data_IF_850145755592
#
_entry.id   IF_850145755592
#
_cell.length_a   1.000
_cell.length_b   1.000
_cell.length_c   1.000
_cell.angle_alpha   90.00
_cell.angle_beta   90.00
_cell.angle_gamma   90.00
#
_symmetry.space_group_name_H-M   'P 1'
#
loop_
_entity.id
_entity.type
_entity.pdbx_description
1 polymer ?
#
# COMPACT_ATOMS: atom_id res chain seq x y z
N UNK A 1 -17.41 0.63 -20.56
CA UNK A 1 -17.05 0.00 -21.98
C UNK A 1 -16.19 -1.23 -21.77
N UNK A 2 -15.38 -1.43 -21.16
CA UNK A 2 -14.31 -2.16 -21.12
C UNK A 2 -14.81 -3.62 -20.27
N UNK A 3 -15.43 -3.51 -19.42
CA UNK A 3 -15.99 -3.90 -18.18
C UNK A 3 -16.99 -5.02 -19.16
N UNK A 4 -17.74 -4.21 -19.81
CA UNK A 4 -18.86 -5.32 -20.59
C UNK A 4 -18.46 -5.96 -21.90
N UNK A 5 -16.91 -5.90 -22.33
CA UNK A 5 -16.59 -6.85 -23.49
C UNK A 5 -15.39 -8.04 -22.76
N UNK A 6 -15.95 -8.69 -22.15
CA UNK A 6 -14.50 -9.52 -21.78
C UNK A 6 -12.93 -9.64 -21.72
N UNK A 7 -12.50 -7.64 -22.11
CA UNK A 7 -11.27 -7.75 -22.40
C UNK A 7 -10.47 -6.89 -20.98
N UNK A 8 -11.31 -7.21 -19.85
CA UNK A 8 -10.27 -6.66 -18.93
C UNK A 8 -9.47 -7.89 -18.17
N UNK A 9 -8.16 -7.51 -18.13
CA UNK A 9 -7.17 -7.85 -17.73
C UNK A 9 -6.85 -7.91 -15.82
N UNK A 10 -6.78 -8.42 -15.27
CA UNK A 10 -6.41 -8.19 -13.97
C UNK A 10 -5.49 -6.70 -13.52
N UNK A 11 -4.25 -6.85 -14.33
CA UNK A 11 -3.73 -5.55 -14.36
C UNK A 11 -4.79 -3.93 -14.21
N UNK A 12 -5.44 -4.22 -15.42
CA UNK A 12 -6.25 -3.14 -15.66
C UNK A 12 -7.55 -2.75 -14.86
N UNK A 13 -8.03 -3.75 -14.61
CA UNK A 13 -9.08 -3.36 -13.25
C UNK A 13 -8.40 -3.44 -12.27
N UNK A 14 -6.93 -3.86 -11.84
CA UNK A 14 -6.39 -2.93 -10.82
C UNK A 14 -6.13 -1.00 -10.58
N UNK A 15 -5.52 -1.49 -11.40
CA UNK A 15 -5.36 0.34 -11.86
C UNK A 15 -6.83 1.23 -12.28
N UNK A 16 -7.73 0.69 -12.47
CA UNK A 16 -9.33 1.01 -12.66
C UNK A 16 -10.02 1.46 -10.93
N UNK A 17 -9.55 -0.09 -9.81
CA UNK A 17 -10.02 0.17 -8.90
C UNK A 17 -9.02 1.41 -7.92
N UNK A 18 -7.95 1.09 -8.03
CA UNK A 18 -7.30 2.14 -7.29
C UNK A 18 -7.15 3.39 -7.83
N UNK A 19 -7.51 3.99 -8.91
CA UNK A 19 -7.64 5.54 -9.34
C UNK A 19 -8.91 6.22 -9.05
N UNK A 20 -10.49 5.16 -8.25
CA UNK A 20 -11.26 5.20 -8.31
C UNK A 20 -11.08 5.79 -6.05
N UNK A 21 -10.36 5.47 -5.82
CA UNK A 21 -9.85 5.62 -4.57
C UNK A 21 -9.94 7.01 -4.36
N UNK A 22 -9.56 8.14 -5.05
CA UNK A 22 -9.10 9.13 -5.03
C UNK A 22 -10.50 9.98 -5.44
N UNK A 23 -11.39 9.22 -5.56
CA UNK A 23 -13.15 9.99 -6.07
C UNK A 23 -14.08 9.54 -5.15
N UNK A 24 -15.20 10.76 -5.02
CA UNK A 24 -15.58 10.41 -3.80
C UNK A 24 -17.20 9.85 -4.04
N UNK A 25 -17.25 9.38 -5.39
CA UNK A 25 -18.26 8.65 -5.50
C UNK A 25 -18.16 7.12 -5.60
N UNK A 26 -16.79 6.88 -5.38
CA UNK A 26 -17.04 5.47 -4.68
C UNK A 26 -17.15 5.07 -3.79
N UNK A 27 -18.32 4.15 -3.61
CA UNK A 27 -18.64 3.61 -1.72
C UNK A 27 -18.01 2.25 -1.28
N UNK A 28 -17.80 2.15 -0.46
CA UNK A 28 -17.19 0.54 0.11
C UNK A 28 -17.89 -0.26 -0.63
N UNK A 29 -19.19 -0.29 -0.86
CA UNK A 29 -19.77 -1.63 -1.67
C UNK A 29 -19.07 -1.71 -2.92
N UNK A 30 -19.02 -1.15 -4.00
CA UNK A 30 -18.07 -0.78 -4.82
C UNK A 30 -16.68 -1.70 -5.10
N UNK A 31 -15.86 -0.86 -3.79
CA UNK A 31 -14.42 -1.59 -3.80
C UNK A 31 -14.61 -3.31 -3.63
N UNK A 32 -15.66 -3.23 -2.42
CA UNK A 32 -15.77 -5.36 -2.02
C UNK A 32 -16.29 -5.54 -3.80
N UNK A 33 -17.13 -5.13 -4.57
CA UNK A 33 -17.59 -5.40 -5.78
C UNK A 33 -16.81 -5.76 -6.57
N UNK A 34 -15.76 -4.73 -7.02
CA UNK A 34 -14.80 -4.83 -8.20
C UNK A 34 -13.55 -5.57 -7.67
N UNK A 35 -13.29 -5.67 -6.08
CA UNK A 35 -12.24 -6.73 -5.72
C UNK A 35 -13.01 -7.89 -5.91
N UNK A 36 -13.78 -8.71 -5.85
CA UNK A 36 -14.72 -10.07 -6.13
C UNK A 36 -14.44 -9.97 -7.67
N UNK A 37 -14.49 -9.36 -8.51
CA UNK A 37 -14.61 -9.50 -9.54
C UNK A 37 -12.93 -9.59 -10.22
N UNK A 38 -12.07 -8.39 -9.60
CA UNK A 38 -10.79 -9.17 -9.90
C UNK A 38 -10.53 -10.33 -9.19
N UNK A 39 -10.84 -11.02 -8.21
CA UNK A 39 -10.60 -12.28 -7.82
C UNK A 39 -10.74 -13.54 -8.89
N UNK A 40 -11.95 -13.39 -9.33
CA UNK A 40 -12.54 -13.89 -10.80
C UNK A 40 -11.29 -13.66 -11.80
N UNK A 41 -10.81 -12.60 -11.70
CA UNK A 41 -10.02 -12.71 -12.95
C UNK A 41 -8.22 -13.11 -12.59
N UNK A 42 -8.24 -13.42 -11.69
CA UNK A 42 -6.85 -13.79 -11.31
C UNK A 42 -6.99 -15.26 -10.88
N UNK A 43 -5.63 -15.94 -12.10
CA UNK A 43 -5.57 -17.31 -12.35
C UNK A 43 -5.27 -18.48 -10.76
N UNK A 44 -5.67 -19.23 -10.72
CA UNK A 44 -6.15 -20.06 -9.58
C UNK A 44 -5.23 -21.29 -10.65
N UNK A 45 -4.03 -21.92 -9.83
CA UNK A 45 -3.17 -23.05 -10.24
C UNK A 45 -3.95 -24.36 -9.64
N UNK A 46 -3.78 -25.41 -10.45
CA UNK A 46 -3.92 -26.85 -10.09
C UNK A 46 -2.78 -27.34 -8.97
N UNK A 47 -3.11 -27.23 -7.59
CA UNK A 47 -2.35 -28.33 -6.93
C UNK A 47 -1.10 -29.08 -7.13
N UNK A 48 -1.18 -29.95 -8.17
CA UNK A 48 -0.04 -30.64 -8.97
C UNK A 48 0.70 -30.29 -9.65
N UNK A 49 0.52 -29.13 -9.94
CA UNK A 49 1.44 -27.56 -10.25
C UNK A 49 2.42 -26.68 -9.11
N UNK A 50 2.09 -26.75 -8.13
CA UNK A 50 2.72 -26.22 -6.99
C UNK A 50 3.30 -27.32 -5.78
N UNK A 51 4.00 -26.83 -4.97
CA UNK A 51 4.42 -27.96 -4.10
C UNK A 51 3.39 -27.32 -2.93
N UNK A 52 3.20 -28.39 -2.45
CA UNK A 52 2.05 -28.61 -1.40
C UNK A 52 3.13 -27.46 -0.03
N UNK A 53 2.00 -26.51 0.80
CA UNK A 53 2.38 -25.73 2.14
C UNK A 53 3.08 -27.02 3.17
N UNK A 54 4.44 -26.67 3.73
CA UNK A 54 5.19 -27.74 4.26
C UNK A 54 4.87 -26.99 5.98
N UNK A 55 4.09 -27.53 6.54
CA UNK A 55 3.96 -27.01 8.05
C UNK A 55 4.58 -27.83 8.59
N UNK A 56 6.04 -27.11 9.04
CA UNK A 56 7.30 -27.89 9.86
C UNK A 56 7.40 -27.32 11.11
N UNK A 57 7.60 -28.22 12.40
CA UNK A 57 7.66 -27.41 13.49
C UNK A 57 8.95 -26.83 13.42
N UNK A 58 9.08 -25.80 13.77
CA UNK A 58 10.18 -24.58 13.84
C UNK A 58 10.33 -23.92 14.85
N UNK A 59 11.99 -23.74 15.21
CA UNK A 59 12.56 -23.12 16.49
C UNK A 59 12.22 -21.70 16.33
N UNK A 60 11.68 -21.13 15.32
CA UNK A 60 11.28 -19.20 14.85
C UNK A 60 10.32 -19.48 14.08
N UNK A 61 9.57 -18.65 14.10
CA UNK A 61 8.63 -18.41 12.81
C UNK A 61 9.10 -17.49 12.00
N UNK A 62 8.38 -17.84 10.76
CA UNK A 62 8.90 -17.64 9.41
C UNK A 62 7.99 -16.22 9.17
N UNK A 63 8.28 -15.16 8.49
CA UNK A 63 7.30 -13.86 8.38
C UNK A 63 7.81 -13.70 6.99
N UNK A 64 7.34 -14.10 6.20
CA UNK A 64 7.55 -13.48 4.70
C UNK A 64 7.39 -12.00 4.30
N UNK A 65 7.96 -10.76 3.68
CA UNK A 65 7.07 -9.90 2.93
C UNK A 65 7.37 -9.82 2.11
N UNK A 66 6.09 -9.04 0.94
CA UNK A 66 6.25 -9.05 -0.28
C UNK A 66 5.85 -7.96 -1.28
N UNK A 67 7.31 -7.17 -1.59
CA UNK A 67 7.07 -5.50 -1.89
C UNK A 67 7.32 -5.44 -3.41
N UNK A 68 7.34 -4.60 -4.24
CA UNK A 68 8.14 -4.22 -4.92
C UNK A 68 8.89 -2.46 -4.71
N UNK A 69 8.52 -2.40 -3.29
CA UNK A 69 8.64 -0.95 -3.54
C UNK A 69 9.57 -0.45 -2.09
N UNK A 70 10.30 -1.72 -1.73
CA UNK A 70 11.97 -1.83 -0.40
C UNK A 70 12.92 -0.93 -1.30
N UNK A 71 12.80 -0.18 -1.84
CA UNK A 71 13.51 0.76 -2.22
C UNK A 71 13.27 2.59 -2.83
N UNK A 72 14.38 3.44 -2.66
CA UNK A 72 13.88 4.64 -3.12
C UNK A 72 13.16 5.47 -2.13
N UNK A 73 14.05 5.20 -1.10
CA UNK A 73 12.98 5.63 0.58
C UNK A 73 11.57 5.83 0.04
N UNK A 74 10.91 5.04 -0.52
CA UNK A 74 9.28 4.41 -0.57
C UNK A 74 8.64 4.99 0.78
N UNK A 75 7.24 5.72 0.74
CA UNK A 75 7.02 5.38 2.12
C UNK A 75 6.25 3.95 2.96
N UNK A 76 6.04 3.20 2.45
CA UNK A 76 6.47 1.89 2.67
C UNK A 76 7.50 1.50 3.81
N UNK A 77 8.44 1.27 4.06
CA UNK A 77 10.00 1.50 3.88
C UNK A 77 10.26 2.00 5.61
N UNK A 78 9.57 3.57 5.21
CA UNK A 78 9.43 4.03 6.75
C UNK A 78 8.36 3.75 7.77
N UNK A 79 7.32 3.16 7.58
CA UNK A 79 7.13 1.80 8.18
C UNK A 79 7.27 0.83 8.43
N UNK A 80 7.75 0.10 7.80
CA UNK A 80 8.31 -1.23 8.16
C UNK A 80 9.85 -0.69 8.85
N UNK A 81 10.74 0.09 8.93
CA UNK A 81 11.95 0.51 9.26
C UNK A 81 12.11 0.07 10.83
N UNK A 82 11.38 0.74 12.00
CA UNK A 82 10.99 0.24 13.48
C UNK A 82 10.62 -1.46 13.53
N UNK A 83 10.19 -2.14 12.87
CA UNK A 83 9.39 -3.28 12.67
C UNK A 83 10.79 -4.06 12.64
N UNK A 84 11.84 -4.02 12.00
CA UNK A 84 13.02 -4.55 11.31
C UNK A 84 14.08 -4.08 12.08
N UNK A 85 13.83 -3.38 12.85
CA UNK A 85 14.97 -2.30 13.64
C UNK A 85 14.76 -3.20 15.22
N UNK A 86 13.69 -3.36 15.77
CA UNK A 86 13.43 -3.86 16.57
C UNK A 86 12.62 -5.04 17.09
N UNK A 87 12.04 -6.14 16.06
CA UNK A 87 11.56 -7.67 16.43
C UNK A 87 12.79 -8.28 16.95
N UNK A 88 12.00 -9.39 17.32
CA UNK A 88 13.00 -10.41 18.64
C UNK A 88 13.14 -11.80 17.42
N UNK A 89 14.84 -11.16 16.93
CA UNK A 89 15.17 -12.21 16.28
C UNK A 89 15.28 -13.84 16.79
N UNK A 90 15.48 -14.03 18.18
CA UNK A 90 15.24 -14.94 18.91
C UNK A 90 14.34 -16.21 18.46
N UNK A 91 12.66 -15.31 18.37
CA UNK A 91 11.63 -15.93 17.90
C UNK A 91 10.88 -15.99 16.41
N UNK A 92 11.92 -14.83 16.11
CA UNK A 92 10.99 -14.73 14.24
C UNK A 92 12.03 -14.66 13.58
N UNK A 93 12.04 -15.25 12.09
CA UNK A 93 13.21 -15.38 11.14
C UNK A 93 12.25 -14.13 10.03
N UNK A 94 12.56 -13.18 9.50
CA UNK A 94 12.27 -12.68 8.06
C UNK A 94 12.72 -12.75 6.54
N UNK A 95 11.78 -13.28 5.37
CA UNK A 95 11.83 -13.14 4.38
C UNK A 95 11.64 -11.69 3.71
N UNK A 96 12.47 -11.45 2.60
CA UNK A 96 11.96 -10.48 1.66
C UNK A 96 11.72 -10.95 0.82
N UNK A 97 10.40 -10.96 -0.42
CA UNK A 97 10.38 -10.82 -1.47
C UNK A 97 10.31 -9.94 -2.52
N UNK A 98 10.86 -9.46 -3.43
CA UNK A 98 11.05 -8.58 -3.86
C UNK A 98 11.31 -8.73 -5.27
N UNK A 99 9.41 -7.86 -5.47
CA UNK A 99 9.46 -7.62 -7.09
C UNK A 99 10.25 -6.70 -7.83
N UNK A 100 11.24 -6.39 -7.95
CA UNK A 100 12.03 -5.92 -8.68
C UNK A 100 13.07 -5.78 -9.05
N UNK A 101 14.09 -5.44 -10.16
CA UNK A 101 15.40 -6.09 -10.69
C UNK A 101 16.70 -6.00 -9.51
N UNK A 102 17.24 -7.12 -9.14
CA UNK A 102 18.53 -7.00 -8.61
C UNK A 102 19.34 -5.48 -8.73
N UNK A 103 19.03 -5.07 -9.77
CA UNK A 103 19.85 -3.85 -10.24
C UNK A 103 19.00 -2.91 -9.80
N UNK A 104 18.25 -2.76 -9.33
CA UNK A 104 17.17 -1.90 -8.91
C UNK A 104 17.96 -1.15 -7.38
N UNK A 105 18.65 -2.03 -6.74
CA UNK A 105 19.35 -2.07 -5.33
C UNK A 105 19.65 -0.92 -4.93
N UNK A 106 18.84 0.24 -4.09
CA UNK A 106 19.55 1.14 -3.08
C UNK A 106 20.06 1.17 -1.88
N UNK A 107 20.70 2.44 -1.35
CA UNK A 107 20.74 2.14 0.38
C UNK A 107 19.47 1.71 1.23
N UNK A 108 18.65 2.06 1.05
CA UNK A 108 17.15 1.99 1.54
C UNK A 108 17.05 -0.09 1.35
N UNK A 109 17.04 -0.63 0.25
CA UNK A 109 16.98 -2.40 0.37
C UNK A 109 18.58 -2.93 0.96
N UNK A 110 19.59 -2.26 0.74
CA UNK A 110 20.56 -2.32 1.53
C UNK A 110 20.36 -2.40 2.84
N UNK A 111 19.59 -1.67 3.74
CA UNK A 111 18.95 -1.60 4.93
C UNK A 111 18.24 -2.91 5.24
N UNK A 112 17.48 -2.88 4.63
CA UNK A 112 16.23 -4.13 5.09
C UNK A 112 17.10 -5.70 5.05
N UNK A 113 17.81 -5.58 3.92
CA UNK A 113 18.61 -6.93 3.96
C UNK A 113 19.30 -7.14 5.23
N UNK A 114 19.85 -6.70 5.88
CA UNK A 114 20.70 -7.09 6.84
C UNK A 114 19.64 -7.53 8.30
N UNK A 115 18.30 -7.44 7.58
CA UNK A 115 18.06 -8.01 8.95
C UNK A 115 16.81 -9.43 8.76
N UNK A 116 17.06 -9.86 6.86
CA UNK A 116 16.29 -10.52 6.59
C UNK A 116 17.14 -11.94 5.43
N UNK A 117 16.50 -12.47 5.01
CA UNK A 117 16.82 -13.72 4.09
C UNK A 117 16.02 -13.02 2.75
N UNK A 118 16.92 -12.36 1.47
CA UNK A 118 16.40 -11.73 0.49
C UNK A 118 16.13 -12.34 -1.06
N UNK A 119 15.03 -12.59 -1.30
CA UNK A 119 15.10 -13.38 -2.73
C UNK A 119 13.85 -12.40 -4.02
N UNK A 120 14.65 -13.03 -4.79
CA UNK A 120 14.03 -11.74 -6.20
C UNK A 120 12.95 -12.36 -6.69
N UNK A 121 11.88 -11.98 -7.10
CA UNK A 121 10.60 -12.64 -7.88
C UNK A 121 10.12 -11.93 -9.04
N UNK A 122 10.65 -10.87 -9.60
CA UNK A 122 10.44 -10.13 -10.46
C UNK A 122 10.14 -10.97 -11.72
N UNK A 123 11.33 -11.71 -12.28
CA UNK A 123 11.80 -12.67 -13.29
C UNK A 123 11.05 -14.05 -13.32
N UNK A 124 10.70 -14.17 -12.28
CA UNK A 124 9.85 -15.69 -11.48
C UNK A 124 8.36 -15.81 -12.66
N UNK A 125 8.00 -16.67 -13.00
CA UNK A 125 6.88 -16.97 -13.22
C UNK A 125 5.87 -17.19 -12.18
N UNK A 126 4.69 -17.16 -12.12
CA UNK A 126 4.30 -17.08 -10.67
C UNK A 126 4.05 -18.46 -10.43
N UNK A 127 4.17 -19.59 -10.98
CA UNK A 127 4.24 -21.14 -10.41
C UNK A 127 5.96 -21.37 -9.73
N UNK A 128 6.93 -20.78 -10.61
CA UNK A 128 8.11 -20.72 -9.84
C UNK A 128 8.20 -19.84 -8.63
N UNK A 129 7.49 -19.20 -8.67
CA UNK A 129 7.15 -17.72 -7.52
C UNK A 129 6.96 -18.81 -5.76
N UNK A 130 5.38 -18.92 -6.74
CA UNK A 130 4.62 -19.77 -5.55
C UNK A 130 5.57 -20.81 -4.67
N UNK A 131 6.51 -21.79 -5.74
CA UNK A 131 7.61 -22.52 -5.20
C UNK A 131 8.77 -22.18 -4.39
N UNK A 132 8.89 -20.60 -4.80
CA UNK A 132 9.78 -20.93 -4.49
C UNK A 132 9.79 -20.32 -3.14
N UNK A 133 8.54 -19.63 -2.67
CA UNK A 133 8.02 -19.00 -1.41
C UNK A 133 7.16 -19.84 -0.18
N UNK A 134 7.03 -20.98 -0.88
CA UNK A 134 6.30 -22.27 -0.18
C UNK A 134 7.22 -22.95 0.30
N UNK A 135 8.43 -23.43 -0.61
CA UNK A 135 9.45 -23.74 0.08
C UNK A 135 10.61 -23.14 1.07
N UNK A 136 10.05 -22.19 1.39
CA UNK A 136 10.78 -21.14 2.95
C UNK A 136 10.33 -21.75 3.90
N UNK A 137 8.50 -22.26 3.83
CA UNK A 137 7.75 -22.79 4.74
C UNK A 137 7.18 -21.26 5.80
N UNK A 138 6.49 -20.87 5.39
CA UNK A 138 6.71 -19.22 5.55
C UNK A 138 4.93 -19.98 6.82
N UNK A 139 4.70 -19.17 8.47
CA UNK A 139 4.07 -18.96 9.16
C UNK A 139 3.11 -17.92 8.61
N UNK A 140 3.86 -16.77 7.87
CA UNK A 140 3.06 -15.88 8.09
C UNK A 140 3.76 -15.24 6.64
N UNK A 141 2.74 -14.55 5.40
CA UNK A 141 3.73 -13.40 4.43
C UNK A 141 2.53 -12.62 4.68
N UNK A 142 2.95 -11.23 4.77
CA UNK A 142 2.78 -9.54 4.51
C UNK A 142 2.88 -9.13 3.08
N UNK A 143 1.34 -9.05 2.71
CA UNK A 143 2.27 -8.24 0.92
C UNK A 143 1.92 -7.16 1.20
N UNK A 144 1.97 -6.30 0.82
CA UNK A 144 2.64 -5.19 1.27
C UNK A 144 2.51 -3.96 -0.04
N UNK A 145 1.46 -4.67 -1.17
CA UNK A 145 1.36 -4.18 -2.38
C UNK A 145 -0.11 -4.17 -2.39
N UNK A 146 -1.27 -5.00 -2.18
CA UNK A 146 -2.36 -5.03 -2.72
C UNK A 146 -2.66 -5.39 -4.14
N UNK A 147 -3.63 -4.25 -4.06
CA UNK A 147 -3.90 -4.14 -6.09
C UNK A 147 -2.71 -2.59 -6.40
N UNK A 148 -2.25 -2.54 -6.42
CA UNK A 148 -1.05 -1.43 -6.60
C UNK A 148 0.24 -2.02 -7.56
N UNK A 149 0.65 -1.19 -8.40
CA UNK A 149 1.07 -1.35 -9.69
C UNK A 149 1.95 -2.57 -9.14
N UNK A 150 3.01 -3.78 -9.94
CA UNK A 150 3.39 -4.77 -9.52
C UNK A 150 3.46 -5.45 -8.73
N UNK A 151 1.70 -5.49 -8.00
CA UNK A 151 1.42 -6.54 -7.15
C UNK A 151 1.42 -8.06 -8.17
N UNK A 152 1.60 -8.81 -6.69
CA UNK A 152 1.53 -10.17 -7.21
C UNK A 152 0.66 -11.29 -6.20
N UNK A 153 -0.63 -10.26 -6.71
CA UNK A 153 -2.29 -10.90 -5.91
C UNK A 153 -2.09 -12.45 -6.49
N UNK A 154 -1.76 -13.16 -7.45
CA UNK A 154 -2.07 -14.12 -7.76
C UNK A 154 -1.21 -15.50 -6.81
N UNK A 155 0.12 -15.05 -6.52
CA UNK A 155 0.90 -15.59 -5.16
C UNK A 155 -0.61 -16.01 -4.01
N UNK A 156 -0.67 -14.65 -3.56
CA UNK A 156 -1.82 -14.69 -2.38
C UNK A 156 -2.95 -15.73 -2.71
N UNK A 157 -3.66 -15.42 -3.87
CA UNK A 157 -4.94 -15.92 -4.22
C UNK A 157 -4.46 -18.01 -4.32
N UNK A 158 -3.47 -18.24 -4.83
CA UNK A 158 -2.52 -19.26 -4.62
C UNK A 158 -1.65 -20.03 -2.94
N UNK A 159 -2.13 -19.42 -2.27
CA UNK A 159 -1.24 -19.57 -1.10
C UNK A 159 -0.46 -20.01 -0.95
N UNK A 160 0.35 -18.99 -0.39
CA UNK A 160 2.16 -19.03 -0.45
C UNK A 160 2.46 -19.17 1.37
N UNK A 161 1.94 -18.70 2.14
CA UNK A 161 1.97 -18.96 3.45
C UNK A 161 0.73 -19.61 4.52
N UNK A 162 0.63 -20.02 5.61
CA UNK A 162 0.01 -20.44 6.29
C UNK A 162 -1.26 -19.69 6.85
N UNK A 163 -0.57 -17.95 6.91
CA UNK A 163 -1.41 -16.87 6.89
C UNK A 163 -0.87 -15.96 6.05
N UNK A 164 -1.98 -15.56 5.73
CA UNK A 164 -1.46 -14.63 4.69
C UNK A 164 -2.11 -12.82 5.06
N UNK A 165 -1.63 -11.51 5.30
CA UNK A 165 -2.09 -10.34 5.70
C UNK A 165 -1.72 -9.21 4.68
N UNK A 166 -2.65 -8.75 4.38
CA UNK A 166 -2.37 -7.43 3.34
C UNK A 166 -1.99 -6.06 4.47
N UNK A 167 -1.20 -5.52 4.01
CA UNK A 167 -0.83 -4.52 5.16
C UNK A 167 0.13 -3.05 4.18
N UNK A 168 -0.08 -2.25 4.65
CA UNK A 168 0.46 -0.88 4.61
C UNK A 168 0.48 -0.27 3.49
N UNK A 169 0.87 -0.98 2.13
CA UNK A 169 0.89 -0.22 0.96
C UNK A 169 -0.73 0.12 0.29
N UNK A 170 -1.54 -0.59 0.75
CA UNK A 170 -2.69 -0.68 0.38
C UNK A 170 -3.69 -0.89 1.13
N UNK A 171 -5.11 -0.18 1.57
CA UNK A 171 -5.31 0.14 2.58
C UNK A 171 -6.93 -0.10 2.60
N UNK A 172 -7.51 -1.22 1.47
CA UNK A 172 -8.77 -1.41 1.21
C UNK A 172 -8.96 -2.85 1.27
N UNK A 173 -10.32 -3.57 0.95
CA UNK A 173 -10.31 -4.83 0.48
C UNK A 173 -9.98 -4.97 -0.80
N UNK A 174 -8.73 -5.83 -0.90
CA UNK A 174 -8.26 -6.41 -2.27
C UNK A 174 -9.25 -7.48 -3.07
N UNK A 175 -10.52 -8.02 -2.15
CA UNK A 175 -11.29 -9.41 -2.80
C UNK A 175 -10.97 -10.54 -2.91
N UNK A 176 -9.74 -10.54 -2.72
CA UNK A 176 -8.97 -11.89 -2.88
C UNK A 176 -8.85 -12.97 -2.61
N UNK A 177 -9.38 -13.90 -3.01
CA UNK A 177 -9.57 -15.52 -2.03
C UNK A 177 -8.49 -15.86 -1.57
N UNK A 178 -8.21 -16.14 -0.19
CA UNK A 178 -6.93 -16.70 0.71
C UNK A 178 -6.25 -15.23 1.32
N UNK A 179 -6.50 -14.10 0.87
CA UNK A 179 -5.86 -12.98 1.88
C UNK A 179 -7.02 -12.86 2.84
N UNK A 180 -6.05 -13.39 4.38
CA UNK A 180 -6.91 -13.85 5.24
C UNK A 180 -6.57 -12.59 6.45
N UNK A 181 -6.45 -11.75 6.38
CA UNK A 181 -6.45 -10.49 7.06
C UNK A 181 -5.84 -9.21 6.35
N UNK A 182 -6.47 -7.98 6.95
CA UNK A 182 -5.70 -6.59 7.07
C UNK A 182 -6.06 -6.46 8.29
N UNK A 183 -4.65 -5.53 8.05
CA UNK A 183 -3.83 -4.92 9.12
C UNK A 183 -4.68 -3.54 9.25
N UNK A 184 -5.50 -2.92 10.29
CA UNK A 184 -6.40 -1.51 10.26
C UNK A 184 -5.92 -0.72 11.36
N UNK A 185 -7.20 0.09 11.74
CA UNK A 185 -7.24 0.86 13.18
C UNK A 185 -8.85 1.33 12.14
N UNK A 186 -9.60 2.15 13.85
CA UNK A 186 -10.89 2.42 13.69
C UNK A 186 -10.90 3.70 12.86
N UNK A 187 -10.06 4.74 12.61
CA UNK A 187 -9.91 5.17 11.45
C UNK A 187 -10.07 5.22 10.23
N UNK A 188 -9.36 3.96 10.14
CA UNK A 188 -9.10 3.74 8.68
C UNK A 188 -10.24 2.47 8.28
N UNK A 189 -10.44 1.84 9.04
CA UNK A 189 -11.93 0.99 8.48
C UNK A 189 -12.58 0.98 9.78
N UNK A 190 -14.07 1.85 9.34
CA UNK A 190 -15.33 2.24 10.16
C UNK A 190 -16.12 0.64 10.33
N UNK A 191 -16.63 1.09 11.69
CA UNK A 191 -17.27 -0.84 12.21
C UNK A 191 -18.36 -1.03 11.22
N UNK A 192 -19.26 -0.30 10.97
CA UNK A 192 -20.32 -0.53 9.99
C UNK A 192 -19.35 -1.02 8.43
N UNK A 193 -18.64 -0.82 8.39
CA UNK A 193 -17.83 -1.18 7.17
C UNK A 193 -17.32 -2.76 6.43
N UNK A 194 -17.04 -3.12 7.89
CA UNK A 194 -16.34 -4.33 8.36
C UNK A 194 -17.12 -5.67 7.54
N UNK A 195 -17.93 -5.88 7.08
CA UNK A 195 -18.98 -6.86 6.33
C UNK A 195 -18.07 -6.69 4.74
N UNK A 196 -18.14 -5.58 4.60
CA UNK A 196 -17.12 -4.97 2.95
C UNK A 196 -15.97 -5.77 2.68
N UNK A 197 -15.15 -6.16 3.41
CA UNK A 197 -14.21 -6.06 3.09
C UNK A 197 -14.25 -8.14 3.33
N UNK A 198 -13.17 -8.41 2.03
CA UNK A 198 -13.37 -9.98 2.44
C UNK A 198 -12.17 -10.46 3.00
N UNK A 199 -11.38 -9.59 3.68
CA UNK A 199 -10.24 -10.11 4.80
C UNK A 199 -11.06 -9.84 6.44
N UNK A 200 -10.53 -10.69 7.46
CA UNK A 200 -10.31 -10.19 8.76
C UNK A 200 -9.61 -9.12 9.12
N UNK A 201 -10.11 -8.44 9.48
CA UNK A 201 -9.75 -7.31 10.00
C UNK A 201 -8.88 -7.41 11.04
N UNK A 202 -7.95 -6.99 11.65
CA UNK A 202 -7.05 -6.83 12.67
C UNK A 202 -6.83 -5.62 12.99
N UNK A 203 -7.61 -4.97 14.42
CA UNK A 203 -7.73 -3.72 14.57
C UNK A 203 -6.09 -3.39 15.29
N UNK A 204 -5.32 -2.39 15.19
CA UNK A 204 -4.33 -2.18 15.91
C UNK A 204 -5.10 -0.66 16.72
N UNK A 205 -4.35 -0.76 18.13
CA UNK A 205 -5.27 0.12 19.24
C UNK A 205 -5.15 1.33 18.56
N UNK A 206 -4.22 1.86 17.97
CA UNK A 206 -3.86 3.61 17.81
C UNK A 206 -3.33 3.90 16.58
N UNK A 207 -2.62 3.09 16.06
CA UNK A 207 -2.38 4.03 14.55
C UNK A 207 -2.14 2.08 13.91
N UNK A 208 -2.78 1.83 12.17
CA UNK A 208 -2.21 0.64 11.65
C UNK A 208 -0.78 0.78 11.03
N UNK A 209 -0.21 2.40 10.89
CA UNK A 209 0.97 2.23 10.08
C UNK A 209 2.04 3.59 11.13
N UNK A 210 3.00 2.85 12.42
CA UNK A 210 3.50 3.61 12.70
C UNK A 210 4.75 4.14 12.04
N UNK A 211 5.04 5.47 11.74
CA UNK A 211 6.42 5.97 10.98
C UNK A 211 7.36 6.30 11.69
N UNK A 212 8.50 5.35 11.64
CA UNK A 212 9.48 5.55 11.86
C UNK A 212 10.47 7.07 11.84
N UNK A 213 9.38 7.86 11.17
CA UNK A 213 10.44 9.09 11.01
C UNK A 213 11.32 9.40 9.92
N UNK A 214 11.71 10.57 9.35
CA UNK A 214 13.19 10.49 8.52
C UNK A 214 14.29 11.00 9.51
N UNK A 215 15.25 10.70 8.58
CA UNK A 215 17.08 10.32 9.21
C UNK A 215 16.60 12.55 8.92
N UNK A 216 16.89 12.76 8.72
CA UNK A 216 16.82 14.15 8.44
C UNK A 216 17.38 15.16 9.68
N UNK A 217 18.33 15.52 9.44
CA UNK A 217 18.65 16.70 10.48
C UNK A 217 17.57 17.74 10.55
N UNK A 218 16.52 18.03 11.28
CA UNK A 218 15.48 19.46 11.43
C UNK A 218 16.07 20.28 11.91
N UNK A 219 16.23 20.90 11.78
CA UNK A 219 16.50 22.92 11.86
C UNK A 219 14.71 23.03 12.31
N UNK A 220 14.41 23.49 13.71
CA UNK A 220 13.17 24.20 13.77
C UNK A 220 13.71 25.42 13.60
N UNK A 221 12.75 26.49 12.93
CA UNK A 221 12.68 27.52 12.42
C UNK A 221 11.56 28.36 13.03
N UNK A 222 11.72 29.54 13.47
CA UNK A 222 10.31 30.50 13.57
C UNK A 222 9.20 29.91 12.79
N UNK A 223 7.89 30.22 13.38
CA UNK A 223 6.94 30.07 12.65
C UNK A 223 7.00 30.93 11.59
N UNK A 224 6.78 30.80 10.32
CA UNK A 224 6.70 32.31 8.78
C UNK A 224 5.72 32.88 9.28
N UNK A 225 5.06 32.91 10.15
CA UNK A 225 4.39 34.07 10.57
C UNK A 225 4.57 35.69 10.41
N UNK A 226 5.30 34.66 11.78
CA UNK A 226 6.28 35.95 12.49
C UNK A 226 7.01 36.81 11.40
N UNK A 227 7.65 36.23 10.29
CA UNK A 227 8.63 36.80 9.22
C UNK A 227 7.75 37.59 7.89
N UNK A 228 6.37 36.47 7.13
CA UNK A 228 5.85 36.80 6.47
C UNK A 228 4.61 37.99 6.98
N UNK A 229 4.82 37.92 8.07
CA UNK A 229 2.82 38.49 8.21
C UNK A 229 1.78 38.14 7.66
N UNK A 230 1.63 36.87 6.88
CA UNK A 230 0.64 36.00 6.63
C UNK A 230 0.64 35.08 7.30
N UNK A 231 -0.67 33.98 7.01
CA UNK A 231 -0.79 32.35 7.10
C UNK A 231 -0.51 32.03 5.89
N UNK A 232 1.04 30.72 6.16
CA UNK A 232 1.05 30.39 4.71
C UNK A 232 0.15 28.70 4.98
N UNK A 233 -0.37 28.16 4.76
CA UNK A 233 -1.12 26.61 4.47
C UNK A 233 -0.10 25.67 3.44
N UNK A 234 -0.03 24.76 3.77
CA UNK A 234 0.62 23.71 2.68
C UNK A 234 0.30 22.29 2.55
N UNK A 235 -0.07 21.97 1.45
CA UNK A 235 0.18 20.49 1.33
C UNK A 235 0.94 19.98 0.33
N UNK A 236 1.67 18.80 0.48
CA UNK A 236 2.83 18.26 -0.35
C UNK A 236 2.10 16.90 -0.74
N UNK A 237 0.84 16.85 -0.40
CA UNK A 237 0.30 15.30 -1.18
C UNK A 237 0.09 14.89 -1.94
N UNK A 238 -0.26 14.38 -2.85
CA UNK A 238 -0.61 13.61 -4.25
C UNK A 238 -1.81 14.41 -4.68
N UNK A 239 -1.27 15.13 -5.79
CA UNK A 239 -2.78 15.69 -6.28
C UNK A 239 -3.48 15.15 -6.71
N UNK A 240 -3.79 13.75 -6.84
CA UNK A 240 -5.28 13.42 -7.38
C UNK A 240 -6.03 13.28 -5.77
N UNK A 241 -5.80 13.15 -5.07
CA UNK A 241 -6.21 13.72 -3.53
C UNK A 241 -7.23 15.21 -3.71
N UNK A 242 -6.83 15.87 -4.25
CA UNK A 242 -7.64 17.23 -4.42
C UNK A 242 -8.78 17.22 -5.61
N UNK A 243 -9.85 16.54 -4.95
CA UNK A 243 -11.46 16.40 -5.49
C UNK A 243 -11.67 17.73 -5.48
N UNK A 244 -12.85 18.35 -5.79
CA UNK A 244 -13.61 19.21 -5.77
C UNK A 244 -14.36 19.19 -4.22
N UNK A 245 -14.48 18.66 -3.61
CA UNK A 245 -14.58 18.71 -1.79
C UNK A 245 -13.72 19.83 -1.46
N UNK A 246 -12.37 18.73 -1.21
CA UNK A 246 -11.15 19.32 -1.07
C UNK A 246 -11.06 20.95 -1.08
N UNK A 247 -11.30 21.28 -2.79
CA UNK A 247 -10.91 22.80 -3.07
C UNK A 247 -11.55 23.53 -2.65
N UNK A 248 -13.12 23.06 -2.76
CA UNK A 248 -13.87 24.18 -2.42
C UNK A 248 -14.01 24.22 -0.61
N UNK A 249 -13.70 23.26 0.27
CA UNK A 249 -13.52 23.13 1.48
C UNK A 249 -12.13 24.19 2.30
N UNK A 250 -10.84 23.80 0.88
CA UNK A 250 -10.02 24.88 1.34
C UNK A 250 -10.15 26.17 0.73
N UNK A 251 -10.94 26.34 -0.28
CA UNK A 251 -11.51 27.95 -0.83
C UNK A 251 -12.18 28.58 0.58
N UNK A 252 -13.32 27.72 1.09
CA UNK A 252 -13.51 28.58 2.31
C UNK A 252 -12.75 29.03 3.25
N UNK A 253 -11.82 28.19 3.68
CA UNK A 253 -10.68 28.17 4.49
C UNK A 253 -9.71 29.72 4.45
N UNK A 254 -9.40 30.15 3.12
CA UNK A 254 -8.56 31.12 2.60
C UNK A 254 -9.39 32.35 2.18
N UNK A 255 -10.76 32.08 2.28
CA UNK A 255 -11.58 33.35 2.44
C UNK A 255 -11.76 33.88 3.62
N UNK A 256 -11.80 32.86 4.80
CA UNK A 256 -11.82 33.15 5.82
C UNK A 256 -10.66 34.05 6.87
N UNK A 257 -9.72 33.83 6.13
CA UNK A 257 -8.50 34.27 6.61
C UNK A 257 -7.77 34.98 5.72
N UNK A 258 -7.86 36.42 5.51
CA UNK A 258 -7.62 37.10 4.36
C UNK A 258 -6.14 37.57 4.47
N UNK A 259 -5.43 37.30 3.58
CA UNK A 259 -4.26 37.30 2.80
C UNK A 259 -3.13 36.16 3.29
N UNK A 260 -4.29 35.12 3.26
CA UNK A 260 -3.67 33.78 3.53
C UNK A 260 -2.99 32.77 2.04
N UNK A 261 -2.18 32.36 2.49
CA UNK A 261 -1.57 31.53 1.11
C UNK A 261 -1.73 30.14 1.00
N UNK A 262 -1.98 29.24 -0.07
CA UNK A 262 -2.26 27.82 0.21
C UNK A 262 -0.82 28.00 -0.91
N UNK A 263 0.18 26.88 -0.53
CA UNK A 263 1.37 25.71 -1.18
C UNK A 263 1.08 24.96 -1.33
N UNK A 264 0.59 24.27 -2.75
CA UNK A 264 0.77 23.48 -3.10
C UNK A 264 1.99 22.49 -4.07
N UNK A 265 1.87 21.31 -3.76
CA UNK A 265 3.29 20.68 -4.86
C UNK A 265 2.97 19.56 -5.96
N UNK A 266 3.02 20.22 -6.97
CA UNK A 266 3.17 19.61 -7.81
C UNK A 266 4.31 18.70 -8.71
N UNK A 267 4.12 17.84 -9.74
CA UNK A 267 5.50 17.29 -10.46
C UNK A 267 4.90 17.73 -11.99
N UNK A 268 3.56 18.17 -12.42
CA UNK A 268 2.52 18.17 -13.66
C UNK A 268 2.36 19.57 -13.44
N UNK A 269 2.83 20.08 -14.93
CA UNK A 269 2.24 21.99 -14.89
C UNK A 269 0.82 21.58 -15.42
N UNK A 270 0.70 20.81 -16.30
CA UNK A 270 -0.50 21.06 -16.64
C UNK A 270 -1.64 20.35 -15.74
N UNK A 271 -1.73 19.75 -15.07
CA UNK A 271 -2.62 19.69 -13.73
C UNK A 271 -2.76 21.14 -13.06
N UNK A 272 -1.73 21.37 -12.74
CA UNK A 272 -1.54 23.41 -12.10
C UNK A 272 -2.28 24.42 -12.56
N UNK A 273 -2.57 24.45 -14.04
CA UNK A 273 -3.84 25.30 -14.26
C UNK A 273 -5.31 24.97 -14.17
N UNK A 274 -5.81 23.49 -14.32
CA UNK A 274 -6.57 23.21 -13.82
C UNK A 274 -6.79 23.28 -12.41
N UNK A 275 -6.07 23.19 -11.42
CA UNK A 275 -6.20 23.33 -9.95
C UNK A 275 -6.48 24.70 -10.03
N UNK A 276 -5.71 25.53 -10.39
CA UNK A 276 -5.89 26.79 -10.11
C UNK A 276 -7.06 27.93 -10.92
N UNK A 277 -7.68 27.20 -11.80
CA UNK A 277 -8.88 27.63 -12.41
C UNK A 277 -10.33 27.07 -11.36
N UNK A 278 -10.01 25.75 -10.88
CA UNK A 278 -11.13 25.44 -9.77
C UNK A 278 -10.95 26.34 -8.61
N UNK A 279 -9.72 26.77 -7.77
CA UNK A 279 -10.18 27.15 -6.88
C UNK A 279 -10.51 28.83 -7.19
N UNK A 280 -10.35 29.56 -8.56
CA UNK A 280 -10.75 30.48 -9.19
C UNK A 280 -12.02 30.87 -9.12
N UNK A 281 -12.57 29.94 -9.16
CA UNK A 281 -13.96 29.26 -9.57
C UNK A 281 -15.03 29.34 -7.87
N UNK A 282 -14.27 28.75 -7.04
CA UNK A 282 -14.92 28.91 -5.56
C UNK A 282 -14.34 29.94 -5.16
#
# INVERSE_FOLDING_TARGET
>A
YLINNNFINPRVLCRYIYNNCFLNEWSQEKFFEYGRMLNNLIPKYQENRITPITIKKKQKKRIGFISADIKRKHSVTYFLKSIFENYNQNEYEIYLYLNFKKSEEDETTNFFKKFAETKYILDLDDIQAIRLIRGDALDIVIDLMGILSKSRLSLIKNRVANIQILWCGYCNTTGVENMDYIIADSNLIYENEINLYSEKIIFLPDIWNAHAGMTMKRQFIDCPIQFNKFVTFGSFNNFKKLNDNVIKTWSAILRKIPNSKLILKSSINFIEEKILTKFEKE
#
